data_IF_821638753655
#
_entry.id   IF_821638753655
#
_cell.length_a   1.000
_cell.length_b   1.000
_cell.length_c   1.000
_cell.angle_alpha   90.00
_cell.angle_beta   90.00
_cell.angle_gamma   90.00
#
_symmetry.space_group_name_H-M   'P 1'
#
loop_
_entity.id
_entity.type
_entity.pdbx_description
1 polymer ?
#
# COMPACT_ATOMS: atom_id res chain seq x y z
N UNK A 1 30.75 -52.51 53.78
CA UNK A 1 31.05 -54.14 53.19
C UNK A 1 30.62 -53.32 51.68
N UNK A 2 32.33 -53.76 50.74
CA UNK A 2 33.26 -54.56 50.84
C UNK A 2 32.21 -54.89 49.44
N UNK A 3 33.03 -55.19 48.31
CA UNK A 3 33.80 -56.20 47.09
C UNK A 3 33.37 -55.18 45.62
N UNK A 4 33.97 -55.17 45.09
CA UNK A 4 35.40 -55.16 44.54
C UNK A 4 35.32 -55.92 43.59
N UNK A 5 36.08 -55.38 42.19
CA UNK A 5 36.83 -55.88 41.43
C UNK A 5 36.44 -56.92 40.27
N UNK A 6 36.41 -56.26 39.18
CA UNK A 6 37.57 -56.86 37.96
C UNK A 6 37.70 -56.33 36.60
N UNK A 7 38.20 -55.98 36.46
CA UNK A 7 38.84 -55.57 34.60
C UNK A 7 38.97 -56.57 33.94
N UNK A 8 38.43 -56.63 32.51
CA UNK A 8 39.20 -56.96 31.37
C UNK A 8 39.24 -56.27 29.94
N UNK A 9 40.37 -55.92 30.03
CA UNK A 9 40.84 -55.78 28.55
C UNK A 9 40.63 -56.49 27.35
N UNK A 10 40.18 -55.80 26.47
CA UNK A 10 39.88 -56.89 25.33
C UNK A 10 40.47 -55.43 24.06
N UNK A 11 41.46 -55.82 23.10
CA UNK A 11 41.92 -54.73 22.04
C UNK A 11 41.17 -55.17 21.27
N UNK A 12 40.31 -54.73 20.32
CA UNK A 12 39.98 -54.70 19.38
C UNK A 12 40.49 -53.32 18.57
N UNK A 13 40.91 -54.03 17.59
CA UNK A 13 41.63 -53.22 16.16
C UNK A 13 40.38 -53.02 15.36
N UNK A 14 40.21 -51.33 15.19
CA UNK A 14 38.94 -51.27 14.45
C UNK A 14 39.72 -50.22 12.91
N UNK A 15 39.31 -50.73 11.38
CA UNK A 15 40.01 -50.36 10.68
C UNK A 15 39.36 -49.07 10.32
N UNK A 16 40.08 -48.32 10.50
CA UNK A 16 39.77 -46.60 9.48
C UNK A 16 39.29 -46.57 8.34
N UNK A 17 37.82 -46.61 8.04
CA UNK A 17 37.47 -46.38 7.05
C UNK A 17 37.06 -44.63 6.69
N UNK A 18 38.12 -44.41 6.05
CA UNK A 18 38.08 -42.99 5.26
C UNK A 18 37.09 -43.10 4.69
N UNK A 19 35.59 -42.33 5.25
CA UNK A 19 34.11 -42.17 4.40
C UNK A 19 34.64 -40.74 3.27
N UNK A 20 34.44 -40.80 2.50
CA UNK A 20 34.54 -39.38 1.60
C UNK A 20 33.13 -39.02 1.89
N UNK A 21 33.14 -37.63 2.47
CA UNK A 21 31.85 -36.93 2.29
C UNK A 21 31.64 -35.80 1.16
N UNK A 22 31.12 -36.85 0.32
CA UNK A 22 30.69 -36.31 -1.22
C UNK A 22 29.36 -35.18 -0.29
N UNK A 23 30.14 -33.63 -0.41
CA UNK A 23 29.30 -31.89 -0.22
C UNK A 23 28.42 -32.10 -1.18
N UNK A 24 27.14 -32.72 -1.49
CA UNK A 24 26.51 -32.07 -2.52
C UNK A 24 26.32 -30.46 -2.57
N UNK A 25 26.38 -29.85 -3.42
CA UNK A 25 25.93 -28.60 -3.70
C UNK A 25 24.66 -28.23 -2.82
N UNK A 26 24.35 -27.57 -1.66
CA UNK A 26 23.31 -27.11 -1.38
C UNK A 26 21.94 -26.18 -2.64
N UNK A 27 21.32 -26.88 -3.30
CA UNK A 27 20.50 -25.89 -3.63
C UNK A 27 20.14 -25.05 -3.32
N UNK A 28 20.44 -23.61 -3.93
CA UNK A 28 20.24 -22.14 -2.75
C UNK A 28 18.94 -21.85 -3.51
N UNK A 29 17.58 -22.65 -1.97
CA UNK A 29 16.51 -22.16 -2.30
C UNK A 29 16.07 -20.98 -2.37
N UNK A 30 15.29 -20.16 -3.16
CA UNK A 30 14.82 -18.85 -3.55
C UNK A 30 14.09 -18.44 -1.90
N UNK A 31 14.81 -17.42 -1.54
CA UNK A 31 14.02 -16.70 -0.24
C UNK A 31 12.70 -16.31 -0.57
N UNK A 32 12.23 -16.34 0.46
CA UNK A 32 10.21 -16.61 0.06
C UNK A 32 9.60 -15.28 -0.26
N UNK A 33 10.82 -14.31 0.17
CA UNK A 33 10.81 -12.51 0.32
C UNK A 33 11.21 -12.36 -1.01
N UNK A 34 11.62 -13.06 -2.32
CA UNK A 34 12.11 -11.85 -3.70
C UNK A 34 11.49 -12.57 -4.52
N UNK A 35 10.42 -11.36 -5.05
CA UNK A 35 9.25 -11.32 -6.38
C UNK A 35 10.45 -11.75 -7.56
N UNK A 36 9.29 -12.70 -8.29
CA UNK A 36 9.25 -13.59 -9.55
C UNK A 36 9.60 -12.85 -10.47
N UNK A 37 10.41 -12.89 -11.42
CA UNK A 37 10.63 -11.86 -12.40
C UNK A 37 9.44 -11.27 -13.07
N UNK A 38 8.58 -12.22 -13.86
CA UNK A 38 7.15 -11.83 -13.86
C UNK A 38 6.25 -10.93 -12.76
N UNK A 39 6.83 -11.14 -11.49
CA UNK A 39 5.87 -9.77 -10.45
C UNK A 39 6.59 -8.98 -10.62
N UNK A 40 7.73 -9.21 -10.50
CA UNK A 40 8.79 -7.50 -11.14
C UNK A 40 8.00 -6.79 -12.05
N UNK A 41 7.66 -7.55 -13.48
CA UNK A 41 7.10 -6.99 -14.41
C UNK A 41 5.71 -6.35 -14.43
N UNK A 42 5.27 -7.11 -13.11
CA UNK A 42 3.72 -6.81 -13.06
C UNK A 42 3.77 -4.95 -12.10
N UNK A 43 4.91 -4.98 -11.15
CA UNK A 43 5.08 -3.89 -10.09
C UNK A 43 5.45 -2.73 -11.41
N UNK A 44 6.30 -2.79 -12.75
CA UNK A 44 7.17 -2.00 -13.45
C UNK A 44 5.84 -1.82 -14.15
N UNK A 45 5.05 -2.11 -14.86
CA UNK A 45 3.96 -2.53 -15.39
C UNK A 45 2.75 -1.33 -14.63
N UNK A 46 2.77 -1.78 -13.04
CA UNK A 46 1.89 -0.62 -12.73
C UNK A 46 2.33 0.23 -12.23
N UNK A 47 3.83 0.97 -12.29
CA UNK A 47 4.56 1.60 -11.68
C UNK A 47 4.10 2.71 -13.19
N UNK A 48 4.50 2.68 -14.63
CA UNK A 48 4.37 3.03 -15.67
C UNK A 48 2.91 3.61 -15.75
N UNK A 49 1.83 2.82 -15.28
CA UNK A 49 0.26 3.16 -15.67
C UNK A 49 0.09 4.52 -14.60
N UNK A 50 0.80 4.40 -13.19
CA UNK A 50 0.42 5.19 -12.35
C UNK A 50 1.30 6.60 -12.77
N UNK A 51 2.66 6.33 -13.00
CA UNK A 51 3.52 7.84 -13.71
C UNK A 51 3.11 8.69 -14.49
N UNK A 52 2.22 7.65 -15.66
CA UNK A 52 1.42 7.74 -16.80
C UNK A 52 0.53 9.05 -16.38
N UNK A 53 -0.68 8.75 -15.45
CA UNK A 53 -1.85 9.13 -14.86
C UNK A 53 -1.63 11.09 -15.46
N UNK A 54 -2.45 11.31 -15.98
CA UNK A 54 -2.53 13.14 -15.46
C UNK A 54 -3.41 13.77 -15.27
N UNK A 55 -4.26 14.41 -15.87
CA UNK A 55 -5.81 14.92 -14.56
C UNK A 55 -6.97 13.59 -15.12
N UNK A 56 -7.43 13.56 -14.33
CA UNK A 56 -8.65 12.44 -13.88
C UNK A 56 -9.86 13.00 -13.15
N UNK A 57 -10.91 13.10 -13.52
CA UNK A 57 -12.18 12.69 -12.46
C UNK A 57 -13.20 11.33 -12.45
N UNK A 58 -14.10 11.00 -11.83
CA UNK A 58 -14.35 9.93 -11.54
C UNK A 58 -15.01 10.03 -10.38
N UNK A 59 -15.77 8.91 -10.13
CA UNK A 59 -16.44 8.61 -8.64
C UNK A 59 -15.30 7.59 -7.93
N UNK A 60 -15.75 7.83 -6.70
CA UNK A 60 -15.04 6.34 -5.75
C UNK A 60 -16.44 6.15 -4.38
N UNK A 61 -16.01 4.91 -4.28
CA UNK A 61 -17.08 3.94 -3.36
C UNK A 61 -15.87 3.41 -1.92
N UNK A 62 -16.05 4.21 -0.74
CA UNK A 62 -15.09 3.68 0.21
C UNK A 62 -16.09 2.95 0.97
N UNK A 63 -14.98 1.57 1.25
CA UNK A 63 -15.94 0.96 2.64
C UNK A 63 -14.82 1.23 3.84
N UNK A 64 -15.16 1.64 5.13
CA UNK A 64 -14.27 1.75 6.34
C UNK A 64 -14.37 0.44 6.60
N UNK A 65 -13.79 -0.49 7.97
CA UNK A 65 -13.21 -1.16 8.61
C UNK A 65 -14.52 -1.77 9.46
N UNK A 66 -15.12 -0.93 9.71
CA UNK A 66 -16.98 -1.63 9.86
C UNK A 66 -18.09 -1.60 9.00
N UNK A 67 -17.58 -1.81 7.80
CA UNK A 67 -18.80 -2.23 6.49
C UNK A 67 -19.52 -0.44 6.44
N UNK A 68 -19.33 0.18 7.19
CA UNK A 68 -20.08 1.28 6.26
C UNK A 68 -19.50 2.37 4.74
N UNK A 69 -20.63 2.38 4.05
CA UNK A 69 -20.44 2.26 2.51
C UNK A 69 -20.35 4.40 2.36
N UNK A 70 -19.58 5.27 1.85
CA UNK A 70 -19.86 6.18 1.33
C UNK A 70 -19.64 6.58 0.17
N UNK A 71 -19.60 7.59 -0.86
CA UNK A 71 -19.36 7.65 -2.27
C UNK A 71 -19.26 9.03 -1.94
N UNK A 72 -18.27 9.79 -3.69
CA UNK A 72 -18.42 10.70 -3.81
C UNK A 72 -17.49 10.89 -5.32
N UNK A 73 -17.40 12.08 -5.28
CA UNK A 73 -16.41 12.30 -6.75
C UNK A 73 -14.96 12.42 -6.24
N UNK A 74 -14.59 12.10 -7.23
CA UNK A 74 -12.60 11.89 -7.51
C UNK A 74 -12.20 13.29 -8.10
N UNK A 75 -11.61 13.53 -8.16
CA UNK A 75 -10.29 14.56 -9.10
C UNK A 75 -9.08 14.57 -8.79
N UNK A 76 -8.28 14.39 -9.74
CA UNK A 76 -6.88 14.09 -9.74
C UNK A 76 -6.18 15.00 -10.71
N UNK A 77 -5.25 15.68 -10.15
CA UNK A 77 -4.26 16.34 -11.22
C UNK A 77 -3.02 16.15 -10.37
N UNK A 78 -2.05 15.14 -11.20
CA UNK A 78 -0.90 14.85 -10.75
C UNK A 78 0.39 15.75 -11.56
N UNK A 79 1.12 15.87 -10.77
CA UNK A 79 0.72 14.93 -9.47
C UNK A 79 1.06 16.13 -8.28
N UNK A 80 0.73 14.88 -6.94
CA UNK A 80 0.67 15.73 -6.02
C UNK A 80 -1.27 15.87 -5.65
N UNK A 81 -1.49 16.14 -6.52
CA UNK A 81 -2.92 16.92 -6.27
C UNK A 81 -4.28 15.98 -6.43
N UNK A 82 -5.14 15.83 -5.73
CA UNK A 82 -6.30 15.13 -5.38
C UNK A 82 -7.17 15.80 -4.97
N UNK A 83 -8.31 15.51 -4.54
CA UNK A 83 -9.95 15.73 -4.03
C UNK A 83 -10.64 14.12 -3.97
N UNK A 84 -11.28 14.27 -2.85
CA UNK A 84 -12.26 13.56 -2.64
C UNK A 84 -13.01 14.41 -2.08
N UNK A 85 -14.81 14.31 -2.62
CA UNK A 85 -15.59 14.97 -2.20
C UNK A 85 -16.68 14.04 -2.12
N UNK A 86 -17.25 13.96 -0.61
CA UNK A 86 -17.89 13.07 -0.30
C UNK A 86 -19.47 13.19 -0.30
N UNK A 87 -20.12 12.62 -0.89
CA UNK A 87 -21.51 12.58 -1.15
C UNK A 87 -22.49 12.75 0.39
N UNK A 88 -23.64 13.73 0.47
CA UNK A 88 -24.54 13.96 1.46
C UNK A 88 -25.18 12.95 1.97
N UNK A 89 -25.25 12.35 2.87
CA UNK A 89 -25.37 13.57 4.27
C UNK A 89 -23.89 13.56 5.01
N UNK A 90 -22.95 12.85 4.00
CA UNK A 90 -21.68 13.02 4.62
C UNK A 90 -20.98 13.96 4.56
N UNK A 91 -20.49 14.73 3.45
CA UNK A 91 -20.11 15.96 2.91
C UNK A 91 -18.84 16.11 3.24
N UNK A 92 -17.93 15.19 4.17
CA UNK A 92 -17.02 15.13 4.56
C UNK A 92 -15.75 15.45 2.94
N UNK A 93 -14.63 16.44 3.08
CA UNK A 93 -13.84 16.32 2.00
C UNK A 93 -11.79 16.51 2.31
N UNK A 94 -11.71 15.55 1.33
CA UNK A 94 -10.23 15.27 1.73
C UNK A 94 -9.46 16.20 0.06
N UNK A 95 -8.66 16.61 0.39
CA UNK A 95 -7.52 17.42 -0.58
C UNK A 95 -6.21 17.45 -0.08
N UNK A 96 -5.47 16.98 -1.37
CA UNK A 96 -4.21 17.29 -1.25
C UNK A 96 -3.97 18.15 -2.29
N UNK A 97 -3.02 19.10 -2.24
CA UNK A 97 -2.84 20.25 -2.65
C UNK A 97 -1.12 20.38 -3.50
N UNK A 98 -0.85 18.73 -3.01
CA UNK A 98 0.72 18.70 -3.44
C UNK A 98 1.60 18.78 -2.59
N UNK A 99 1.40 19.26 -1.28
CA UNK A 99 2.18 19.37 -0.42
C UNK A 99 1.51 18.97 1.20
N UNK A 100 0.35 19.12 1.34
CA UNK A 100 -0.49 18.92 2.39
C UNK A 100 -1.59 17.96 2.17
N UNK A 101 -2.35 17.23 2.54
CA UNK A 101 -3.19 16.76 2.66
C UNK A 101 -4.88 17.13 4.05
N UNK A 102 -6.05 17.81 3.34
CA UNK A 102 -6.88 18.89 4.12
C UNK A 102 -7.67 17.47 4.72
N UNK A 103 -8.55 17.55 5.40
CA UNK A 103 -9.61 16.11 5.77
C UNK A 103 -10.26 17.35 6.46
N UNK A 104 -11.61 17.58 5.75
CA UNK A 104 -12.78 18.83 6.36
C UNK A 104 -13.61 17.63 7.07
N UNK A 105 -14.30 17.56 8.05
CA UNK A 105 -15.63 17.03 8.80
C UNK A 105 -16.31 18.64 8.75
N UNK A 106 -18.02 18.41 7.79
CA UNK A 106 -18.37 19.68 8.12
C UNK A 106 -19.53 18.83 9.32
N UNK A 107 -19.62 17.84 9.70
CA UNK A 107 -20.59 17.28 10.92
C UNK A 107 -19.73 17.68 12.22
N UNK A 108 -18.35 16.99 12.00
CA UNK A 108 -17.86 17.41 12.67
C UNK A 108 -17.22 19.23 13.51
N UNK A 109 -17.43 19.92 12.01
CA UNK A 109 -16.74 20.93 12.17
C UNK A 109 -15.29 21.35 12.52
N UNK A 110 -14.69 20.18 11.93
CA UNK A 110 -13.32 20.41 12.05
C UNK A 110 -12.57 19.96 10.84
N UNK A 111 -11.09 20.67 10.49
CA UNK A 111 -10.88 20.35 9.23
C UNK A 111 -8.94 20.40 10.08
N UNK A 112 -8.71 19.31 9.42
CA UNK A 112 -7.51 18.55 10.06
C UNK A 112 -6.15 18.49 8.96
N UNK A 113 -5.09 18.39 8.85
CA UNK A 113 -4.30 18.72 7.75
C UNK A 113 -2.99 17.69 8.40
N UNK A 114 -2.13 17.23 7.23
CA UNK A 114 -0.80 15.82 7.40
C UNK A 114 -0.33 16.70 6.13
N UNK A 115 1.03 16.23 6.10
CA UNK A 115 2.09 16.15 5.22
C UNK A 115 1.52 15.10 4.25
N UNK A 116 1.46 15.27 2.59
CA UNK A 116 1.11 14.49 1.70
C UNK A 116 2.54 13.34 2.04
N UNK A 117 3.83 13.30 2.26
CA UNK A 117 4.22 12.32 2.42
C UNK A 117 4.29 11.54 3.65
N UNK A 118 3.31 11.56 4.76
CA UNK A 118 3.47 11.03 5.61
C UNK A 118 2.10 9.94 5.75
N UNK A 119 0.90 10.43 4.12
CA UNK A 119 -0.53 9.78 4.12
C UNK A 119 0.10 8.67 3.25
N UNK A 120 -0.51 7.71 2.90
CA UNK A 120 -1.12 6.32 1.42
C UNK A 120 -1.02 7.25 0.31
N UNK A 121 -1.49 8.19 0.57
CA UNK A 121 -1.48 9.08 -1.10
C UNK A 121 -0.32 9.08 -1.62
N UNK A 122 0.62 9.53 -0.83
CA UNK A 122 2.03 10.10 -1.22
C UNK A 122 2.47 8.84 -2.30
N UNK A 123 1.66 7.71 -2.43
CA UNK A 123 2.35 6.31 -2.85
C UNK A 123 1.91 6.49 -4.00
N UNK A 124 0.71 7.01 -4.80
CA UNK A 124 0.07 7.13 -5.99
C UNK A 124 -0.03 8.87 -6.77
N UNK A 125 0.41 9.80 -5.21
CA UNK A 125 0.15 10.86 -6.24
C UNK A 125 1.82 11.56 -6.32
N UNK A 126 2.74 10.93 -5.78
CA UNK A 126 4.11 11.31 -6.07
C UNK A 126 4.62 11.23 -7.35
N UNK A 127 5.34 12.68 -7.72
CA UNK A 127 5.46 12.60 -9.73
C UNK A 127 6.63 11.39 -9.69
N UNK A 128 7.16 10.76 -8.91
CA UNK A 128 7.66 9.46 -9.47
C UNK A 128 7.23 8.39 -8.51
N UNK A 129 6.45 7.44 -8.75
CA UNK A 129 6.01 6.38 -8.14
C UNK A 129 6.87 5.25 -8.40
N UNK A 130 7.78 5.28 -7.03
CA UNK A 130 8.76 4.45 -6.82
C UNK A 130 8.32 3.23 -6.03
N UNK A 131 7.53 2.02 -6.44
CA UNK A 131 7.19 0.95 -5.81
C UNK A 131 8.48 -0.05 -4.97
N UNK A 132 9.84 0.57 -5.63
CA UNK A 132 11.28 0.20 -5.35
C UNK A 132 11.86 0.75 -4.42
N UNK A 133 11.65 1.87 -4.22
CA UNK A 133 12.40 2.52 -2.77
C UNK A 133 11.50 3.56 -1.82
N UNK A 134 10.99 3.45 -0.70
CA UNK A 134 10.41 3.99 0.49
C UNK A 134 9.31 3.25 0.35
N UNK A 135 8.79 1.99 -0.08
CA UNK A 135 7.99 0.98 -0.24
C UNK A 135 8.43 -0.36 -0.56
N UNK A 136 8.30 -0.84 0.07
CA UNK A 136 8.67 -2.58 -0.61
C UNK A 136 6.87 -3.28 -1.12
N UNK A 137 6.68 -3.41 -2.42
CA UNK A 137 5.68 -4.57 -2.65
C UNK A 137 6.43 -6.02 -2.62
N UNK A 138 5.36 -6.61 -1.03
CA UNK A 138 6.10 -7.88 -0.56
C UNK A 138 5.12 -8.68 -1.08
N UNK A 139 4.04 -8.78 -1.76
CA UNK A 139 3.33 -9.91 -2.52
C UNK A 139 2.58 -9.04 -3.92
N UNK A 140 2.12 -10.21 -5.15
CA UNK A 140 1.78 -10.41 -6.51
C UNK A 140 0.89 -11.27 -6.39
N UNK A 141 -0.87 -11.01 -6.73
CA UNK A 141 -1.71 -11.98 -6.15
C UNK A 141 -2.04 -11.50 -7.99
N UNK A 142 -2.24 -12.66 -8.55
CA UNK A 142 -2.56 -12.45 -9.91
C UNK A 142 -4.42 -13.07 -9.87
N UNK A 143 -5.08 -12.38 -10.88
CA UNK A 143 -6.39 -12.94 -11.41
C UNK A 143 -6.79 -12.77 -12.63
N UNK A 144 -7.77 -13.67 -13.06
CA UNK A 144 -8.09 -13.93 -15.03
C UNK A 144 -8.26 -12.37 -15.23
N UNK A 145 -8.79 -11.45 -14.92
CA UNK A 145 -8.61 -10.37 -15.46
C UNK A 145 -8.05 -8.68 -15.31
N UNK A 146 -6.85 -9.46 -14.33
CA UNK A 146 -5.88 -8.00 -13.20
C UNK A 146 -4.80 -8.79 -12.26
N UNK A 147 -4.42 -7.80 -11.41
CA UNK A 147 -3.53 -8.34 -10.72
C UNK A 147 -3.97 -7.31 -9.46
N UNK A 148 -3.17 -7.78 -7.77
CA UNK A 148 -3.30 -7.23 -6.96
C UNK A 148 -1.20 -6.91 -6.77
N UNK A 149 -0.73 -5.69 -6.57
CA UNK A 149 0.46 -5.27 -5.21
C UNK A 149 -0.36 -5.34 -3.83
N UNK A 150 0.50 -5.80 -2.76
CA UNK A 150 0.74 -5.41 -1.26
C UNK A 150 1.65 -5.10 -1.21
N UNK A 151 1.85 -3.60 -1.04
CA UNK A 151 3.40 -2.82 -0.44
C UNK A 151 2.78 -2.40 1.28
N UNK A 152 4.35 -2.08 1.61
CA UNK A 152 4.27 -2.09 3.02
C UNK A 152 5.83 -0.65 2.62
N UNK A 153 5.00 0.30 3.86
CA UNK A 153 6.36 1.49 3.32
C UNK A 153 7.63 0.88 4.19
N UNK A 154 8.65 0.96 4.05
CA UNK A 154 10.22 0.49 4.12
C UNK A 154 10.53 1.15 5.76
N UNK A 155 10.01 2.13 5.91
CA UNK A 155 10.87 3.18 7.19
C UNK A 155 9.64 2.35 8.71
N UNK A 156 8.34 2.25 8.24
CA UNK A 156 7.25 2.10 9.01
C UNK A 156 6.43 0.86 8.69
N UNK A 157 6.98 -0.12 8.43
CA UNK A 157 6.22 -1.67 8.40
C UNK A 157 4.83 -1.97 9.36
N UNK A 158 5.34 -1.20 10.19
CA UNK A 158 4.55 -1.49 11.83
C UNK A 158 2.87 -0.96 11.70
N UNK A 159 3.19 -0.01 10.28
CA UNK A 159 2.02 1.15 10.39
C UNK A 159 0.77 0.44 9.30
N UNK A 160 0.93 -0.56 8.98
CA UNK A 160 0.12 -1.29 8.05
C UNK A 160 0.55 -1.40 6.83
N UNK A 161 -0.19 -1.54 5.78
CA UNK A 161 -0.06 -2.20 4.25
C UNK A 161 -1.16 -1.41 3.56
N UNK A 162 -0.96 -0.96 2.55
CA UNK A 162 -1.84 -0.94 1.06
C UNK A 162 -1.94 -2.25 0.34
N UNK A 163 -2.63 -2.31 -0.37
CA UNK A 163 -3.12 -3.18 -1.42
C UNK A 163 -3.45 -2.00 -2.79
N UNK A 164 -3.08 -2.58 -3.64
CA UNK A 164 -3.64 -2.06 -5.16
C UNK A 164 -3.94 -2.89 -6.27
N UNK A 165 -5.05 -2.71 -6.88
CA UNK A 165 -6.07 -3.72 -7.40
C UNK A 165 -5.60 -3.29 -8.59
N UNK A 166 -5.57 -3.99 -10.05
CA UNK A 166 -5.41 -3.45 -11.11
C UNK A 166 -6.30 -4.17 -12.16
N UNK A 167 -6.88 -3.77 -12.78
CA UNK A 167 -7.29 -4.52 -14.13
C UNK A 167 -5.90 -4.63 -15.12
N UNK A 168 -5.43 -5.55 -15.67
CA UNK A 168 -4.50 -5.62 -16.55
C UNK A 168 -5.03 -5.41 -18.02
N UNK A 169 -6.02 -5.43 -18.68
CA UNK A 169 -6.49 -5.04 -20.37
C UNK A 169 -7.62 -4.54 -20.52
N UNK A 170 -7.25 -3.05 -20.88
CA UNK A 170 -6.10 -2.33 -20.54
C UNK A 170 -6.02 -2.16 -19.18
N UNK A 171 -4.44 -1.57 -18.35
CA UNK A 171 -4.46 -1.58 -17.31
C UNK A 171 -4.63 -0.61 -16.73
N UNK A 172 -5.70 -0.56 -15.29
CA UNK A 172 -6.18 0.47 -14.67
C UNK A 172 -6.51 0.10 -13.80
N UNK A 173 -5.96 1.25 -12.80
CA UNK A 173 -6.67 1.20 -10.97
C UNK A 173 -8.03 0.83 -10.87
N UNK A 174 -8.45 -0.02 -10.28
CA UNK A 174 -9.63 -0.76 -9.70
C UNK A 174 -9.73 -0.01 -8.70
N UNK A 175 -8.85 -0.16 -7.60
CA UNK A 175 -9.39 -0.17 -6.26
C UNK A 175 -7.72 -0.38 -5.65
N UNK A 176 -7.96 0.43 -4.22
CA UNK A 176 -7.07 0.45 -3.17
C UNK A 176 -7.56 0.01 -1.86
N UNK A 177 -7.05 -0.53 -1.02
CA UNK A 177 -7.05 -0.84 0.43
C UNK A 177 -6.05 -0.20 1.21
N UNK A 178 -6.23 0.24 2.60
CA UNK A 178 -5.26 0.42 3.26
C UNK A 178 -5.66 -0.46 4.71
N UNK A 179 -4.71 -1.10 5.09
CA UNK A 179 -4.62 -1.94 6.38
C UNK A 179 -3.98 -1.12 7.14
N UNK A 180 -4.53 -0.79 8.65
CA UNK A 180 -3.42 0.16 9.92
C UNK A 180 -3.12 -0.77 10.37
N UNK A 181 -2.11 -0.59 11.43
CA UNK A 181 -1.63 -1.55 12.37
C UNK A 181 -2.43 -2.20 13.24
N UNK A 182 -3.50 -1.77 13.30
CA UNK A 182 -4.60 -2.49 14.36
C UNK A 182 -5.77 -3.47 13.18
N UNK A 183 -5.21 -3.68 12.07
CA UNK A 183 -5.87 -4.74 11.08
C UNK A 183 -6.91 -4.00 10.38
N UNK A 184 -7.26 -2.67 10.76
CA UNK A 184 -8.19 -1.99 10.36
C UNK A 184 -8.56 -1.92 8.69
N UNK A 185 -9.17 -2.34 7.84
CA UNK A 185 -9.21 -2.23 6.31
C UNK A 185 -10.18 -0.59 6.38
N UNK A 186 -9.95 -0.11 5.13
CA UNK A 186 -10.77 0.73 4.22
C UNK A 186 -10.09 0.52 3.37
N UNK A 187 -10.71 0.38 2.22
CA UNK A 187 -11.28 0.00 0.78
C UNK A 187 -11.89 1.11 0.17
N UNK A 188 -11.18 1.98 -1.29
CA UNK A 188 -11.64 2.27 -2.14
C UNK A 188 -11.52 1.89 -3.34
N UNK A 189 -13.07 1.87 -4.26
CA UNK A 189 -13.23 1.55 -5.08
C UNK A 189 -13.34 2.54 -6.26
N UNK A 190 -12.54 2.60 -6.96
CA UNK A 190 -12.82 3.97 -8.42
C UNK A 190 -14.33 3.38 -9.29
N UNK A 191 -14.86 4.16 -9.29
CA UNK A 191 -16.14 3.97 -10.50
C UNK A 191 -15.72 4.93 -12.18
N UNK A 192 -16.00 4.35 -13.08
CA UNK A 192 -16.17 5.86 -14.10
C UNK A 192 -15.16 6.96 -14.43
N UNK A 193 -13.72 6.58 -13.93
CA UNK A 193 -12.57 7.30 -13.50
C UNK A 193 -12.09 7.70 -15.41
N UNK A 194 -12.06 8.71 -15.73
CA UNK A 194 -11.91 9.66 -17.01
C UNK A 194 -10.81 9.88 -16.76
N UNK A 195 -9.36 10.12 -17.98
CA UNK A 195 -8.72 11.33 -18.30
C UNK A 195 -9.69 12.48 -18.63
N UNK A 196 -9.13 13.60 -18.50
CA UNK A 196 -9.66 15.08 -18.31
C UNK A 196 -8.43 16.01 -18.64
N UNK A 197 -8.60 17.14 -19.02
CA UNK A 197 -7.91 18.37 -19.06
C UNK A 197 -8.54 19.60 -18.96
N UNK A 198 -7.53 20.34 -17.78
CA UNK A 198 -7.85 21.50 -17.68
C UNK A 198 -9.12 21.68 -16.22
N UNK A 199 -8.54 20.85 -15.54
CA UNK A 199 -9.32 21.01 -13.66
C UNK A 199 -9.25 22.73 -13.32
N UNK A 200 -10.31 22.98 -12.73
CA UNK A 200 -9.97 24.25 -12.04
C UNK A 200 -9.02 24.35 -10.53
N UNK A 201 -7.83 24.77 -11.09
CA UNK A 201 -7.11 24.75 -9.88
C UNK A 201 -7.56 24.86 -8.71
N UNK A 202 -8.41 25.42 -8.56
CA UNK A 202 -9.23 25.64 -7.61
C UNK A 202 -9.98 24.96 -6.15
N UNK A 203 -10.43 23.32 -7.43
CA UNK A 203 -10.82 22.48 -6.49
C UNK A 203 -9.71 21.67 -5.79
N UNK A 204 -8.30 22.23 -5.39
CA UNK A 204 -7.37 21.71 -5.01
C UNK A 204 -6.79 22.51 -4.11
N UNK A 205 -7.78 23.73 -3.53
CA UNK A 205 -7.15 24.53 -2.62
C UNK A 205 -7.63 24.19 -1.34
N UNK A 206 -6.59 24.17 -0.41
CA UNK A 206 -7.54 23.80 1.42
C UNK A 206 -8.60 24.77 1.48
N UNK A 207 -9.51 23.62 2.21
CA UNK A 207 -11.04 24.34 2.29
C UNK A 207 -11.08 25.39 3.59
N UNK A 208 -11.33 26.35 2.95
CA UNK A 208 -11.60 27.00 3.87
C UNK A 208 -12.44 26.96 5.08
N UNK A 209 -12.07 27.24 6.31
CA UNK A 209 -12.20 27.09 7.72
C UNK A 209 -13.51 28.26 7.67
N UNK A 210 -14.64 28.44 7.83
CA UNK A 210 -15.44 29.23 7.79
C UNK A 210 -15.22 29.96 8.91
N UNK A 211 -15.08 30.82 9.59
CA UNK A 211 -14.75 31.35 11.09
C UNK A 211 -16.19 30.94 11.87
N UNK A 212 -15.70 30.81 12.62
CA UNK A 212 -16.93 30.39 13.86
C UNK A 212 -17.44 31.69 13.99
N UNK A 213 -18.80 32.04 13.80
CA UNK A 213 -19.98 32.88 13.47
C UNK A 213 -19.26 33.48 15.27
N UNK A 214 -18.98 34.90 14.58
CA UNK A 214 -19.32 35.41 15.73
C UNK A 214 -19.93 35.54 16.73
N UNK A 215 -19.91 35.44 18.40
CA UNK A 215 -20.96 35.59 18.70
C UNK A 215 -21.52 37.27 18.86
N UNK A 216 -22.62 37.25 17.97
CA UNK A 216 -23.42 38.61 18.35
C UNK A 216 -23.45 38.87 19.73
N UNK A 217 -23.02 40.22 20.28
CA UNK A 217 -23.51 40.40 21.56
C UNK A 217 -25.14 40.62 22.58
#
# INVERSE_FOLDING_TARGET
MTFNSQTRRALLTGTLALGALVALPALAQPSPDALSDEDKTLVAKAATYLEGLGELKGRFEQTDARGGVTRGDLYLSRPGRARFAYDPPDGRLTISDGRTVWVADPRLKTVNHYPLKSTPLALFLSEHVRLDRGVAVTNVDRYSDGFALTAVDNGHRAQGQIVLVFADSPIRLREWSLTDNQGRTTRIRLTGLKATSGLDPGLFSPPNPKPPAAAQP
#
